data_IF_739466868333
#
_entry.id   IF_739466868333
#
_cell.length_a   1.000
_cell.length_b   1.000
_cell.length_c   1.000
_cell.angle_alpha   90.00
_cell.angle_beta   90.00
_cell.angle_gamma   90.00
#
_symmetry.space_group_name_H-M   'P 1'
#
loop_
_entity.id
_entity.type
_entity.pdbx_description
1 polymer ?
#
# COMPACT_ATOMS: atom_id res chain seq x y z
N UNK A 1 -4.20 4.43 -33.73
CA UNK A 1 -5.30 3.52 -32.93
C UNK A 1 -4.57 2.12 -32.67
N UNK A 2 -3.77 1.54 -31.83
CA UNK A 2 -3.31 0.29 -31.82
C UNK A 2 -4.24 -0.31 -30.26
N UNK A 3 -4.90 -0.96 -30.66
CA UNK A 3 -5.94 -1.92 -29.62
C UNK A 3 -5.38 -2.09 -28.28
N UNK A 4 -4.77 -1.60 -27.40
CA UNK A 4 -4.40 -1.84 -26.40
C UNK A 4 -5.09 -2.65 -25.03
N UNK A 5 -5.77 -3.57 -25.83
CA UNK A 5 -6.51 -4.86 -25.02
C UNK A 5 -5.52 -6.11 -24.96
N UNK A 6 -4.74 -6.07 -24.20
CA UNK A 6 -3.97 -6.54 -23.46
C UNK A 6 -4.71 -7.51 -22.71
N UNK A 7 -5.19 -8.81 -23.70
CA UNK A 7 -6.38 -9.55 -22.64
C UNK A 7 -6.05 -9.65 -20.71
N UNK A 8 -6.45 -9.19 -20.30
CA UNK A 8 -6.03 -9.21 -18.87
C UNK A 8 -6.34 -10.70 -18.89
N UNK A 9 -5.23 -11.52 -18.47
CA UNK A 9 -5.29 -12.77 -17.62
C UNK A 9 -6.13 -12.44 -16.51
N UNK A 10 -7.46 -13.29 -16.39
CA UNK A 10 -8.58 -13.04 -15.75
C UNK A 10 -7.67 -13.49 -14.15
N UNK A 11 -7.67 -12.70 -13.66
CA UNK A 11 -7.11 -12.78 -12.21
C UNK A 11 -8.31 -12.78 -11.32
N UNK A 12 -8.76 -14.21 -10.62
CA UNK A 12 -9.58 -14.24 -9.79
C UNK A 12 -9.26 -13.33 -8.58
N UNK A 13 -10.33 -12.59 -7.82
CA UNK A 13 -10.32 -11.71 -6.34
C UNK A 13 -11.00 -12.86 -5.52
N UNK A 14 -11.75 -13.26 -6.28
CA UNK A 14 -12.69 -14.43 -5.17
C UNK A 14 -12.09 -14.64 -3.91
N UNK A 15 -11.05 -15.10 -4.70
CA UNK A 15 -10.20 -15.93 -3.02
C UNK A 15 -9.85 -14.75 -2.15
N UNK A 16 -10.01 -13.41 -1.95
CA UNK A 16 -9.91 -12.58 -1.42
C UNK A 16 -11.44 -12.06 -0.83
N UNK A 17 -12.51 -12.49 -1.02
CA UNK A 17 -13.81 -12.11 -0.39
C UNK A 17 -14.31 -11.50 -1.64
N UNK A 18 -14.01 -11.07 -2.39
CA UNK A 18 -14.52 -9.46 -3.62
C UNK A 18 -15.27 -10.35 -4.41
N UNK A 19 -16.28 -10.41 -4.49
CA UNK A 19 -17.22 -10.82 -5.92
C UNK A 19 -18.01 -9.83 -6.23
N UNK A 20 -18.34 -10.69 -7.88
CA UNK A 20 -18.90 -9.72 -9.24
C UNK A 20 -17.98 -8.54 -9.45
N UNK A 21 -16.96 -8.43 -9.39
CA UNK A 21 -15.54 -7.78 -9.78
C UNK A 21 -16.06 -6.86 -11.17
N UNK A 22 -16.83 -5.71 -11.59
CA UNK A 22 -17.80 -5.23 -12.92
C UNK A 22 -16.47 -5.78 -13.97
N UNK A 23 -15.35 -5.38 -13.62
CA UNK A 23 -13.84 -5.05 -14.39
C UNK A 23 -12.83 -4.90 -13.54
N UNK A 24 -11.76 -5.66 -14.12
CA UNK A 24 -10.44 -5.61 -13.60
C UNK A 24 -9.70 -4.95 -14.92
N UNK A 25 -8.90 -3.88 -14.34
CA UNK A 25 -7.64 -3.06 -14.62
C UNK A 25 -6.54 -3.50 -14.53
N UNK A 26 -5.90 -4.61 -14.67
CA UNK A 26 -4.76 -5.27 -14.27
C UNK A 26 -3.38 -4.37 -14.76
N UNK A 27 -2.29 -3.87 -14.00
CA UNK A 27 -1.19 -3.31 -13.92
C UNK A 27 -1.10 -2.30 -14.95
N UNK A 28 -2.37 -1.29 -14.78
CA UNK A 28 -2.47 -0.27 -16.30
C UNK A 28 -1.15 0.63 -16.23
N UNK A 29 -1.02 0.94 -17.64
CA UNK A 29 -0.04 1.66 -18.19
C UNK A 29 0.16 3.01 -17.38
N UNK A 30 1.07 4.09 -17.67
CA UNK A 30 1.20 5.29 -17.04
C UNK A 30 0.04 6.05 -17.76
N UNK A 31 -0.47 5.68 -19.10
CA UNK A 31 -1.35 6.56 -19.62
C UNK A 31 -2.68 6.40 -19.73
N UNK A 32 -3.13 4.94 -19.16
CA UNK A 32 -4.86 4.26 -18.83
C UNK A 32 -4.40 5.00 -17.36
N UNK A 33 -3.97 5.70 -16.49
CA UNK A 33 -3.97 6.14 -15.28
C UNK A 33 -4.15 7.14 -15.53
N UNK A 34 -3.29 7.99 -16.32
CA UNK A 34 -3.43 9.26 -16.54
C UNK A 34 -4.89 10.03 -17.05
N UNK A 35 -5.06 8.89 -18.02
CA UNK A 35 -6.76 9.48 -18.76
C UNK A 35 -7.74 9.03 -17.98
N UNK A 36 -8.26 8.21 -17.03
CA UNK A 36 -8.30 7.28 -16.34
C UNK A 36 -8.62 8.14 -14.74
N UNK A 37 -7.74 9.01 -14.51
CA UNK A 37 -7.14 10.39 -13.16
C UNK A 37 -8.10 11.49 -13.74
N UNK A 38 -8.19 11.88 -15.17
CA UNK A 38 -8.73 12.91 -15.53
C UNK A 38 -10.13 13.04 -16.00
N UNK A 39 -10.82 11.67 -16.46
CA UNK A 39 -11.93 11.66 -16.52
C UNK A 39 -13.28 12.51 -15.85
N UNK A 40 -14.20 13.47 -16.79
CA UNK A 40 -14.82 14.14 -16.12
C UNK A 40 -16.13 13.49 -15.25
N UNK A 41 -16.14 12.31 -15.11
CA UNK A 41 -17.12 12.02 -14.34
C UNK A 41 -17.10 11.73 -12.79
N UNK A 42 -15.17 11.95 -12.66
CA UNK A 42 -15.23 11.54 -11.35
C UNK A 42 -15.19 12.76 -10.15
N UNK A 43 -15.65 12.44 -9.22
CA UNK A 43 -16.15 13.33 -8.01
C UNK A 43 -15.00 12.81 -6.64
N UNK A 44 -15.68 14.16 -5.83
CA UNK A 44 -15.00 13.90 -4.32
C UNK A 44 -13.40 13.68 -4.83
N UNK A 45 -13.20 12.92 -3.98
CA UNK A 45 -11.20 12.71 -3.76
C UNK A 45 -10.76 11.84 -4.79
N UNK A 46 -11.62 11.69 -5.95
CA UNK A 46 -11.19 10.58 -6.86
C UNK A 46 -10.71 11.48 -8.28
N UNK A 47 -11.08 12.66 -8.01
CA UNK A 47 -10.94 13.87 -9.32
C UNK A 47 -9.50 14.03 -9.43
N UNK A 48 -8.66 14.04 -10.25
CA UNK A 48 -7.48 14.22 -10.59
C UNK A 48 -8.31 15.71 -11.34
N UNK A 49 -6.29 16.62 -11.12
CA UNK A 49 -6.68 18.01 -11.94
C UNK A 49 -5.48 18.00 -12.81
N UNK A 50 -5.01 18.25 -13.47
CA UNK A 50 -3.99 18.64 -14.37
C UNK A 50 -3.09 19.73 -13.97
N UNK A 51 -2.01 20.17 -14.02
CA UNK A 51 -1.52 21.12 -13.25
C UNK A 51 -0.48 21.64 -14.45
N UNK A 52 0.00 22.74 -14.34
CA UNK A 52 0.78 23.47 -15.68
C UNK A 52 2.05 23.13 -16.08
N UNK A 53 2.05 21.82 -14.75
CA UNK A 53 3.38 20.72 -15.07
C UNK A 53 3.30 19.22 -15.99
N UNK A 54 1.90 19.40 -16.22
CA UNK A 54 1.94 18.45 -17.03
C UNK A 54 1.46 16.91 -16.16
N UNK A 55 2.07 17.02 -14.60
CA UNK A 55 1.43 16.56 -13.60
C UNK A 55 -0.10 16.37 -13.22
N UNK A 56 -0.24 15.00 -12.81
CA UNK A 56 -2.03 15.15 -11.83
C UNK A 56 -1.89 15.24 -10.59
N UNK A 57 -2.83 16.42 -10.14
CA UNK A 57 -2.81 16.95 -8.89
C UNK A 57 -4.04 15.74 -8.00
N UNK A 58 -3.78 15.28 -6.91
CA UNK A 58 -5.66 15.10 -6.37
C UNK A 58 -5.29 15.36 -4.67
N UNK A 59 -6.88 15.26 -4.13
CA UNK A 59 -7.10 16.24 -3.30
C UNK A 59 -7.47 14.40 -2.34
N UNK A 60 -6.53 14.36 -1.14
CA UNK A 60 -7.17 13.38 -0.33
C UNK A 60 -7.64 13.96 1.24
N UNK A 61 -8.83 14.69 1.08
CA UNK A 61 -9.27 15.53 1.73
C UNK A 61 -8.86 15.75 3.16
N UNK A 62 -9.59 15.48 4.66
CA UNK A 62 -8.45 15.62 6.06
C UNK A 62 -7.56 14.85 6.09
N UNK A 63 -7.59 13.43 5.21
CA UNK A 63 -6.35 12.96 5.62
C UNK A 63 -5.10 12.97 4.82
N UNK A 64 -4.51 14.57 5.62
CA UNK A 64 -3.06 14.63 4.84
C UNK A 64 -2.15 14.08 5.49
N UNK A 65 -2.29 13.10 6.19
CA UNK A 65 -1.13 12.72 7.08
C UNK A 65 -1.58 11.20 7.52
N UNK A 66 -0.69 10.26 7.92
CA UNK A 66 -1.09 8.84 8.43
C UNK A 66 -1.74 9.36 9.84
N UNK A 67 -2.33 8.73 10.11
CA UNK A 67 -3.05 7.79 11.05
C UNK A 67 -3.27 6.80 12.01
N UNK A 68 -1.82 7.28 12.70
CA UNK A 68 -1.27 5.65 13.78
C UNK A 68 -2.13 5.77 14.90
N UNK A 69 -3.12 6.12 15.27
CA UNK A 69 -4.04 6.03 15.93
C UNK A 69 -5.29 4.80 15.43
N UNK A 70 -5.06 4.27 14.08
CA UNK A 70 -6.30 3.95 13.51
C UNK A 70 -5.43 2.81 13.00
N UNK A 71 -4.33 2.44 13.29
CA UNK A 71 -3.23 1.34 12.89
C UNK A 71 -3.44 0.20 13.67
N UNK A 72 -3.77 -0.98 13.10
CA UNK A 72 -3.91 -1.87 14.39
C UNK A 72 -3.53 -3.34 13.39
N UNK A 73 -3.52 -4.51 14.59
CA UNK A 73 -2.26 -5.72 14.23
C UNK A 73 -3.27 -6.65 15.12
N UNK A 74 -3.75 -8.11 13.76
CA UNK A 74 -4.20 -9.05 14.11
C UNK A 74 -3.33 -10.03 15.43
N UNK A 75 -3.57 -9.98 16.87
CA UNK A 75 -3.13 -10.45 17.95
C UNK A 75 -3.48 -12.11 17.40
N UNK A 76 -2.80 -13.09 17.15
CA UNK A 76 -2.74 -14.61 16.93
C UNK A 76 -1.90 -15.06 17.03
N UNK A 77 -1.34 -16.77 16.90
CA UNK A 77 -0.32 -17.51 17.00
C UNK A 77 1.01 -17.08 16.21
N UNK A 78 0.63 -16.35 15.07
CA UNK A 78 1.82 -16.33 14.22
C UNK A 78 2.50 -14.13 14.76
N UNK A 79 1.63 -13.39 15.46
CA UNK A 79 1.60 -12.65 15.84
C UNK A 79 2.40 -12.04 17.47
N UNK A 80 1.82 -13.31 18.33
CA UNK A 80 1.64 -13.16 19.56
C UNK A 80 2.67 -12.80 20.12
N UNK A 81 3.73 -13.44 20.07
CA UNK A 81 5.24 -13.51 20.64
C UNK A 81 6.17 -12.18 20.14
N UNK A 82 5.74 -12.47 18.86
CA UNK A 82 7.20 -11.47 17.91
C UNK A 82 6.47 -10.59 17.35
N UNK A 83 5.60 -9.94 17.74
CA UNK A 83 5.15 -8.50 16.98
C UNK A 83 5.72 -7.58 18.53
N UNK A 84 6.13 -6.53 18.69
CA UNK A 84 6.35 -5.47 19.77
C UNK A 84 4.94 -4.70 20.41
N UNK A 85 3.89 -5.20 20.79
CA UNK A 85 2.91 -4.74 21.65
C UNK A 85 3.09 -3.31 21.94
N UNK A 86 1.96 -2.17 21.69
CA UNK A 86 2.08 -1.29 22.39
C UNK A 86 1.65 -1.65 24.11
N UNK A 87 2.39 -1.25 24.82
CA UNK A 87 2.20 -1.01 26.39
C UNK A 87 2.20 0.51 26.51
N UNK A 88 2.20 0.75 28.21
CA UNK A 88 2.43 1.70 28.78
C UNK A 88 3.86 2.48 29.23
N UNK A 89 4.96 1.29 29.62
CA UNK A 89 6.54 1.00 29.68
C UNK A 89 6.80 1.15 28.08
N UNK A 90 6.27 0.94 26.74
CA UNK A 90 7.12 1.05 25.44
C UNK A 90 5.60 1.45 24.67
N UNK A 91 5.33 2.49 24.81
CA UNK A 91 4.50 3.41 23.79
C UNK A 91 4.63 3.17 22.26
N UNK A 92 3.99 2.55 21.62
CA UNK A 92 3.93 2.80 19.83
C UNK A 92 2.47 2.40 19.74
N UNK A 93 2.71 2.30 17.87
CA UNK A 93 1.38 2.08 17.66
C UNK A 93 0.61 0.61 17.60
N UNK A 94 0.89 -0.33 17.34
CA UNK A 94 1.11 -1.98 17.44
C UNK A 94 -0.19 -2.04 18.14
N UNK A 95 -1.22 -1.87 17.93
CA UNK A 95 -2.53 -2.09 18.51
C UNK A 95 -3.11 -3.35 17.84
N UNK A 96 -3.14 -3.87 19.48
CA UNK A 96 -3.37 -5.45 19.21
C UNK A 96 -5.60 -5.48 18.56
N UNK A 97 -5.55 -6.35 17.79
CA UNK A 97 -7.42 -6.38 17.43
C UNK A 97 -7.41 -8.39 17.36
N UNK A 98 -8.53 -8.50 17.92
CA UNK A 98 -9.12 -9.86 17.62
C UNK A 98 -8.95 -10.07 16.21
N UNK A 99 -9.45 -11.80 15.89
CA UNK A 99 -9.34 -12.27 14.63
C UNK A 99 -10.80 -11.98 13.87
N UNK A 100 -11.74 -11.75 15.35
CA UNK A 100 -13.66 -11.43 15.13
C UNK A 100 -13.37 -9.93 14.52
N UNK A 101 -13.21 -9.18 15.55
CA UNK A 101 -12.83 -7.73 14.41
C UNK A 101 -11.79 -7.49 13.00
N UNK A 102 -11.08 -8.32 12.83
CA UNK A 102 -9.69 -8.40 11.49
C UNK A 102 -11.37 -9.12 10.15
N UNK A 103 -12.19 -10.31 10.56
CA UNK A 103 -13.13 -10.42 9.70
C UNK A 103 -14.46 -9.85 9.31
N UNK A 104 -14.87 -8.58 10.79
CA UNK A 104 -15.94 -7.62 10.50
C UNK A 104 -14.99 -6.74 9.66
N UNK A 105 -14.12 -6.49 9.84
CA UNK A 105 -13.26 -5.07 9.05
C UNK A 105 -13.13 -5.54 7.72
N UNK A 106 -12.61 -6.89 7.02
CA UNK A 106 -12.56 -7.69 6.24
C UNK A 106 -13.71 -7.72 5.72
N UNK A 107 -14.63 -7.91 5.56
CA UNK A 107 -16.40 -8.22 5.11
C UNK A 107 -16.83 -6.91 4.75
N UNK A 108 -15.82 -5.53 5.24
CA UNK A 108 -16.86 -4.37 5.22
C UNK A 108 -15.63 -3.61 4.23
N UNK A 109 -14.41 -3.96 4.48
CA UNK A 109 -13.88 -4.17 2.62
C UNK A 109 -14.22 -4.45 1.70
N UNK A 110 -14.52 -6.08 1.57
CA UNK A 110 -14.58 -6.80 1.09
C UNK A 110 -15.95 -6.31 0.11
N UNK A 111 -17.34 -5.88 1.12
CA UNK A 111 -18.32 -5.30 0.58
C UNK A 111 -18.64 -4.34 -0.14
N UNK A 112 -17.57 -3.01 0.91
CA UNK A 112 -17.08 -1.88 -0.74
C UNK A 112 -15.99 -2.41 -2.25
N UNK A 113 -15.23 -3.45 -2.11
CA UNK A 113 -14.71 -3.81 -3.63
C UNK A 113 -15.48 -4.58 -4.42
N UNK A 114 -16.38 -4.89 -3.97
CA UNK A 114 -17.52 -6.03 -4.86
C UNK A 114 -18.48 -5.11 -5.21
N UNK A 115 -18.90 -5.84 -6.92
CA UNK A 115 -19.74 -5.13 -7.92
C UNK A 115 -19.51 -4.12 -8.18
N UNK A 116 -17.90 -3.48 -8.38
CA UNK A 116 -16.78 -2.50 -8.92
C UNK A 116 -15.89 -2.86 -9.80
N UNK A 117 -15.65 -1.76 -10.63
CA UNK A 117 -14.25 -1.96 -11.93
C UNK A 117 -13.32 -1.79 -10.60
N UNK A 118 -11.98 -2.72 -10.68
CA UNK A 118 -10.96 -2.64 -9.73
C UNK A 118 -9.88 -2.38 -10.65
N UNK A 119 -8.75 -1.33 -9.44
CA UNK A 119 -7.98 -1.52 -10.10
C UNK A 119 -6.57 -2.68 -9.80
N UNK A 120 -5.97 -3.56 -10.20
CA UNK A 120 -5.09 -4.37 -9.34
C UNK A 120 -3.79 -4.29 -9.84
N UNK A 121 -2.67 -3.95 -9.40
CA UNK A 121 -1.77 -3.87 -9.20
C UNK A 121 -0.43 -4.93 -8.13
N UNK A 122 0.31 -5.50 -9.26
CA UNK A 122 1.43 -6.27 -9.09
C UNK A 122 2.57 -5.66 -8.93
N UNK A 123 3.03 -5.55 -7.41
CA UNK A 123 4.43 -4.91 -7.95
C UNK A 123 5.34 -5.78 -7.19
N UNK A 124 6.50 -5.18 -6.72
CA UNK A 124 7.63 -5.84 -5.76
C UNK A 124 8.08 -4.68 -4.26
N UNK A 125 8.09 -5.11 -3.20
CA UNK A 125 8.84 -4.65 -1.97
C UNK A 125 9.98 -5.32 -1.89
N UNK A 126 11.10 -4.27 -2.17
CA UNK A 126 12.68 -4.88 -1.89
C UNK A 126 13.05 -5.08 -3.35
N UNK A 127 14.85 -4.62 -3.66
CA UNK A 127 15.16 -5.18 -4.55
C UNK A 127 15.58 -6.17 -5.10
N UNK A 128 16.09 -7.29 -3.92
CA UNK A 128 16.73 -7.96 -4.14
C UNK A 128 15.68 -9.49 -4.16
N UNK A 129 15.67 -10.28 -5.32
CA UNK A 129 14.83 -11.24 -5.80
C UNK A 129 14.74 -12.42 -4.44
N UNK A 130 15.68 -12.73 -3.04
CA UNK A 130 15.52 -13.35 -2.21
C UNK A 130 15.16 -12.88 -0.86
N UNK A 131 14.54 -11.79 -0.88
CA UNK A 131 13.97 -11.03 0.28
C UNK A 131 12.81 -10.06 -0.35
N UNK A 132 12.53 -10.14 -1.30
CA UNK A 132 11.58 -9.11 -1.69
C UNK A 132 10.14 -10.13 -1.07
N UNK A 133 9.15 -9.39 -1.17
CA UNK A 133 7.85 -9.77 -1.14
C UNK A 133 6.87 -9.00 -2.87
N UNK A 134 6.74 -9.90 -3.34
CA UNK A 134 5.46 -10.27 -4.41
C UNK A 134 3.85 -9.40 -3.72
N UNK A 135 3.86 -8.42 -4.19
CA UNK A 135 2.63 -7.66 -3.48
C UNK A 135 1.32 -7.66 -4.34
N UNK A 136 0.10 -7.54 -4.27
CA UNK A 136 -0.70 -7.55 -4.89
C UNK A 136 -1.79 -6.29 -4.17
N UNK A 137 -1.66 -5.59 -4.97
CA UNK A 137 -2.75 -3.64 -4.48
C UNK A 137 -4.12 -4.12 -5.02
N UNK A 138 -4.73 -3.72 -4.35
CA UNK A 138 -6.54 -3.49 -4.66
C UNK A 138 -6.94 -2.53 -4.37
N UNK A 139 -8.01 -1.68 -5.11
CA UNK A 139 -8.28 -0.53 -4.95
C UNK A 139 -9.43 -0.39 -6.16
N UNK A 140 -10.37 0.89 -5.82
CA UNK A 140 -11.68 1.19 -6.78
C UNK A 140 -11.24 2.60 -7.22
N UNK A 141 -10.21 3.13 -6.78
CA UNK A 141 -9.55 4.65 -7.47
C UNK A 141 -8.31 4.65 -8.09
N UNK A 142 -8.33 5.34 -9.47
CA UNK A 142 -6.92 4.78 -10.80
C UNK A 142 -5.96 5.71 -9.73
N UNK A 143 -6.17 7.26 -9.55
CA UNK A 143 -5.12 7.81 -8.94
C UNK A 143 -4.21 6.89 -7.44
N UNK A 144 -5.03 6.20 -6.92
CA UNK A 144 -4.34 5.07 -6.04
C UNK A 144 -3.60 3.70 -6.56
N UNK A 145 -4.03 3.42 -7.83
CA UNK A 145 -3.15 2.18 -8.09
C UNK A 145 -2.11 3.40 -8.73
N UNK A 146 -1.95 4.73 -9.12
CA UNK A 146 -0.76 4.86 -9.84
C UNK A 146 -0.09 5.40 -8.81
N UNK A 147 -0.05 5.56 -7.85
CA UNK A 147 0.42 5.98 -6.57
C UNK A 147 1.18 4.63 -6.53
N UNK A 148 0.78 3.44 -6.10
CA UNK A 148 1.33 2.34 -5.71
C UNK A 148 2.79 1.71 -6.79
N UNK A 149 2.12 2.24 -7.90
CA UNK A 149 2.76 2.13 -9.34
C UNK A 149 4.17 3.01 -9.52
N UNK A 150 4.09 4.04 -8.73
CA UNK A 150 5.16 4.79 -8.36
C UNK A 150 5.95 4.81 -7.31
N UNK A 151 5.44 3.92 -6.30
CA UNK A 151 6.18 3.68 -5.07
C UNK A 151 6.89 2.61 -4.86
N UNK A 152 6.43 1.53 -5.65
CA UNK A 152 6.97 0.40 -5.72
C UNK A 152 7.53 -0.40 -6.78
N UNK A 153 8.35 -0.98 -7.00
CA UNK A 153 9.39 -1.86 -8.21
C UNK A 153 8.41 -2.60 -8.87
N UNK A 154 8.13 -1.95 -10.17
CA UNK A 154 7.21 -2.45 -11.16
C UNK A 154 8.16 -3.88 -11.75
N UNK A 155 7.21 -4.71 -12.03
CA UNK A 155 7.78 -5.81 -11.95
C UNK A 155 7.90 -5.81 -14.09
N UNK A 156 8.89 -6.51 -14.86
CA UNK A 156 8.43 -6.65 -15.73
C UNK A 156 7.65 -7.39 -16.65
N UNK A 157 7.73 -7.50 -17.66
CA UNK A 157 6.29 -8.51 -18.06
C UNK A 157 6.47 -9.52 -18.13
N UNK A 158 7.79 -10.11 -18.49
CA UNK A 158 8.09 -11.79 -17.75
C UNK A 158 8.03 -12.00 -16.33
N UNK A 159 8.31 -11.03 -15.55
CA UNK A 159 7.90 -11.10 -14.41
C UNK A 159 6.34 -11.13 -14.12
N UNK A 160 5.84 -10.45 -14.71
CA UNK A 160 4.62 -10.50 -14.11
C UNK A 160 3.67 -11.67 -14.82
N UNK A 161 3.95 -12.17 -16.34
CA UNK A 161 3.87 -13.75 -16.33
C UNK A 161 4.02 -14.26 -15.68
N UNK A 162 4.74 -14.79 -15.08
CA UNK A 162 5.40 -15.91 -13.58
C UNK A 162 5.39 -14.81 -12.54
N UNK A 163 4.43 -14.45 -12.13
CA UNK A 163 4.07 -13.67 -10.31
C UNK A 163 3.78 -14.81 -9.74
N UNK A 164 3.05 -15.79 -10.07
CA UNK A 164 2.41 -16.73 -9.10
C UNK A 164 1.18 -15.83 -8.13
N UNK A 165 1.45 -16.42 -7.10
CA UNK A 165 0.71 -16.18 -5.68
C UNK A 165 1.44 -15.12 -4.99
N UNK A 166 0.65 -13.75 -4.63
CA UNK A 166 1.54 -12.73 -4.17
C UNK A 166 1.89 -12.83 -2.57
N UNK A 167 3.01 -13.11 -1.73
CA UNK A 167 3.18 -12.70 -0.65
C UNK A 167 2.34 -11.74 0.25
N UNK A 168 1.82 -10.53 -0.08
CA UNK A 168 1.34 -9.94 0.49
C UNK A 168 0.22 -9.33 0.01
N UNK A 169 -1.09 -8.92 0.19
CA UNK A 169 -2.25 -8.62 -0.26
C UNK A 169 -2.46 -6.62 0.22
N UNK A 170 -2.52 -5.78 -0.58
CA UNK A 170 -3.39 -4.53 0.60
C UNK A 170 -4.76 -4.27 -0.49
N UNK A 171 -5.47 -4.42 0.28
CA UNK A 171 -6.73 -3.92 0.00
C UNK A 171 -7.12 -2.73 0.38
N UNK A 172 -7.64 -1.86 -0.48
CA UNK A 172 -7.75 -0.16 0.00
C UNK A 172 -9.39 0.07 -0.33
N UNK A 173 -10.09 0.52 0.62
CA UNK A 173 -11.58 0.51 0.76
C UNK A 173 -11.72 1.82 0.82
N UNK A 174 -10.99 3.27 0.62
CA UNK A 174 -10.62 4.13 1.28
C UNK A 174 -11.86 4.81 1.13
N UNK A 175 -13.33 4.47 0.33
CA UNK A 175 -14.41 5.37 0.28
C UNK A 175 -14.96 4.55 1.74
N UNK A 176 -15.18 3.43 2.30
CA UNK A 176 -15.82 2.89 3.26
C UNK A 176 -14.87 3.35 4.66
N UNK A 177 -16.32 3.67 5.76
CA UNK A 177 -15.68 3.77 7.15
C UNK A 177 -16.48 2.14 7.50
N UNK A 178 -15.91 2.18 8.87
CA UNK A 178 -16.15 0.90 9.60
C UNK A 178 -17.08 1.61 10.68
N UNK A 179 -18.96 1.67 10.54
CA UNK A 179 -19.44 2.68 11.85
C UNK A 179 -19.49 1.93 13.09
N UNK A 180 -19.64 0.82 13.62
CA UNK A 180 -19.30 -0.06 14.54
C UNK A 180 -17.92 -0.33 15.23
N UNK A 181 -17.41 0.51 14.60
CA UNK A 181 -15.79 0.35 15.12
C UNK A 181 -15.67 0.48 16.76
N UNK A 182 -16.93 1.41 17.64
CA UNK A 182 -17.08 1.46 18.98
C UNK A 182 -17.44 0.21 19.64
N UNK A 183 -18.14 -1.04 18.98
CA UNK A 183 -18.10 -2.32 19.58
C UNK A 183 -17.07 -3.18 19.53
N UNK A 184 -16.24 -2.68 18.62
CA UNK A 184 -14.51 -3.36 18.26
C UNK A 184 -13.74 -2.74 19.11
N UNK A 185 -13.90 -1.99 19.52
CA UNK A 185 -13.18 -0.77 20.21
C UNK A 185 -11.78 -0.65 19.62
N UNK A 186 -12.32 0.02 18.56
CA UNK A 186 -11.50 0.80 17.91
C UNK A 186 -11.50 2.19 18.19
N UNK A 187 -10.68 3.31 17.67
CA UNK A 187 -10.50 4.79 18.21
C UNK A 187 -11.14 5.21 16.71
N UNK A 188 -11.68 4.94 15.98
CA UNK A 188 -12.26 5.62 14.93
C UNK A 188 -12.95 5.25 13.83
N UNK A 189 -13.90 5.32 13.10
CA UNK A 189 -14.86 4.67 11.70
C UNK A 189 -13.33 4.14 10.57
N UNK A 190 -12.19 4.87 10.64
CA UNK A 190 -11.12 4.85 9.91
C UNK A 190 -9.91 3.47 10.14
N UNK A 191 -9.71 2.84 9.68
CA UNK A 191 -8.91 1.47 9.58
C UNK A 191 -7.66 1.24 8.95
N UNK A 192 -6.83 1.01 9.54
CA UNK A 192 -5.09 0.41 8.92
C UNK A 192 -5.19 -0.91 9.75
N UNK A 193 -5.80 -2.15 9.03
CA UNK A 193 -5.69 -3.30 10.25
C UNK A 193 -4.48 -4.33 8.98
N UNK A 194 -3.75 -4.90 9.48
CA UNK A 194 -3.02 -6.01 9.50
C UNK A 194 -3.29 -7.54 9.71
N UNK A 195 -3.23 -8.34 9.32
CA UNK A 195 -3.32 -10.05 9.87
C UNK A 195 -2.04 -10.28 8.58
N UNK A 196 -1.20 -10.99 9.85
CA UNK A 196 0.23 -11.70 8.90
C UNK A 196 -0.42 -12.94 8.70
N UNK A 197 -0.77 -14.08 9.36
CA UNK A 197 -1.72 -15.33 9.13
C UNK A 197 -2.43 -15.49 7.56
N UNK A 198 -3.26 -14.27 7.79
CA UNK A 198 -3.81 -14.44 6.17
C UNK A 198 -2.78 -13.14 4.98
N UNK A 199 -1.57 -12.60 5.72
CA UNK A 199 -0.49 -12.30 4.90
C UNK A 199 -1.68 -11.04 4.44
N UNK A 200 -2.18 -10.24 4.62
CA UNK A 200 -3.02 -8.83 3.77
C UNK A 200 -3.10 -7.57 4.58
N UNK A 201 -3.04 -6.40 4.55
CA UNK A 201 -3.10 -4.92 4.49
C UNK A 201 -4.96 -4.59 4.09
N UNK A 202 -5.63 -4.27 5.05
CA UNK A 202 -6.99 -3.19 4.65
C UNK A 202 -6.44 -1.84 5.37
N UNK A 203 -6.91 -0.83 4.57
CA UNK A 203 -7.50 0.52 4.78
C UNK A 203 -8.65 0.89 4.30
N UNK A 204 -9.49 1.40 5.24
CA UNK A 204 -10.65 2.02 5.11
C UNK A 204 -10.79 3.80 5.64
N UNK A 205 -11.88 4.31 4.86
CA UNK A 205 -11.77 5.78 5.35
C UNK A 205 -10.86 6.89 5.04
N UNK A 206 -9.64 6.41 5.26
CA UNK A 206 -8.17 7.43 5.07
C UNK A 206 -7.76 7.12 3.27
N UNK A 207 -8.09 8.54 2.44
CA UNK A 207 -7.48 8.46 1.32
C UNK A 207 -5.87 9.02 0.69
N UNK A 208 -5.16 8.62 2.61
CA UNK A 208 -3.87 9.18 2.69
C UNK A 208 -2.66 8.37 1.92
N UNK A 209 -2.35 8.42 0.95
CA UNK A 209 -1.91 7.08 0.08
C UNK A 209 -0.18 6.64 0.52
N UNK A 210 0.05 7.24 1.72
CA UNK A 210 0.79 7.37 2.41
C UNK A 210 0.91 6.34 3.26
N UNK A 211 -0.02 5.60 3.65
CA UNK A 211 -0.40 4.15 3.99
C UNK A 211 -0.47 2.89 3.17
N UNK A 212 -0.63 3.19 1.91
CA UNK A 212 -0.31 1.80 0.99
C UNK A 212 1.30 1.69 1.20
N UNK A 213 2.09 2.59 1.17
CA UNK A 213 3.61 2.58 1.55
C UNK A 213 3.93 2.17 2.64
N UNK A 214 3.46 2.91 3.63
CA UNK A 214 4.36 2.51 5.22
C UNK A 214 3.65 1.34 5.53
N UNK A 215 2.61 0.67 5.84
CA UNK A 215 2.05 -0.50 5.92
C UNK A 215 3.03 -1.52 5.14
N UNK A 216 3.14 -1.72 4.08
CA UNK A 216 4.14 -2.62 3.72
C UNK A 216 6.02 -2.52 3.79
N UNK A 217 6.61 -1.07 4.54
CA UNK A 217 7.43 -0.91 5.34
C UNK A 217 7.47 -1.32 6.85
N UNK A 218 6.29 -1.49 6.96
CA UNK A 218 6.06 -2.07 8.18
C UNK A 218 6.18 -3.84 8.47
N UNK A 219 5.66 -4.31 7.22
CA UNK A 219 5.96 -5.84 7.20
C UNK A 219 7.67 -5.95 6.79
N UNK A 220 8.15 -5.04 6.26
CA UNK A 220 9.50 -5.19 5.87
C UNK A 220 10.10 -5.24 7.04
N UNK A 221 10.48 -4.48 7.91
CA UNK A 221 10.79 -3.83 9.45
C UNK A 221 9.96 -5.26 10.31
N UNK A 222 9.17 -6.24 9.91
CA UNK A 222 9.07 -7.27 11.16
C UNK A 222 9.48 -8.69 9.98
N UNK A 223 9.45 -8.67 8.72
CA UNK A 223 10.24 -9.96 8.35
C UNK A 223 11.71 -9.68 7.89
N UNK A 224 12.70 -8.97 7.74
CA UNK A 224 13.69 -8.80 7.35
C UNK A 224 15.01 -8.80 8.92
N UNK A 225 14.60 -8.32 10.03
CA UNK A 225 15.23 -8.45 11.07
C UNK A 225 15.44 -9.75 11.31
N UNK A 226 14.18 -10.88 11.54
CA UNK A 226 14.05 -11.90 11.58
C UNK A 226 14.99 -13.00 10.97
N UNK A 227 15.94 -12.59 9.69
CA UNK A 227 16.54 -12.83 9.21
C UNK A 227 17.71 -12.72 8.76
N UNK A 228 18.25 -10.84 10.03
CA UNK A 228 19.46 -10.85 10.62
C UNK A 228 19.84 -9.87 9.04
N UNK A 229 19.14 -9.59 8.45
CA UNK A 229 18.65 -8.25 7.41
C UNK A 229 18.11 -6.71 8.29
N UNK A 230 19.03 -5.81 8.28
CA UNK A 230 18.59 -4.46 8.89
C UNK A 230 17.57 -3.83 7.59
N UNK A 231 16.68 -3.43 8.59
CA UNK A 231 15.16 -2.55 8.24
C UNK A 231 15.62 -1.31 8.15
N UNK A 232 15.64 -0.23 7.36
CA UNK A 232 16.19 0.81 7.79
C UNK A 232 15.06 2.00 6.94
N UNK A 233 14.66 2.82 8.22
CA UNK A 233 14.05 4.11 7.56
C UNK A 233 15.27 5.40 6.87
N UNK A 234 15.90 4.85 6.29
CA UNK A 234 16.73 5.97 5.45
C UNK A 234 16.78 6.41 4.21
N UNK A 235 17.27 7.07 3.67
CA UNK A 235 17.96 6.96 2.33
C UNK A 235 19.11 6.95 2.24
N UNK A 236 19.92 6.62 1.09
CA UNK A 236 20.79 6.26 0.66
C UNK A 236 21.32 6.86 -1.19
N UNK A 237 22.94 6.71 -1.05
CA UNK A 237 23.18 6.98 -2.08
C UNK A 237 24.45 6.50 -2.26
N UNK A 238 25.49 6.65 -3.62
CA UNK A 238 26.43 5.78 -3.80
C UNK A 238 27.42 7.28 -4.53
N UNK A 239 28.62 7.27 -4.20
CA UNK A 239 30.00 8.17 -4.72
C UNK A 239 30.01 7.57 -6.23
N UNK A 240 30.86 8.06 -6.60
CA UNK A 240 31.58 7.62 -8.03
C UNK A 240 32.92 6.40 -7.43
N UNK A 241 33.26 6.57 -6.66
CA UNK A 241 34.34 5.45 -5.50
C UNK A 241 33.45 4.59 -5.45
N UNK A 242 32.19 4.16 -5.52
CA UNK A 242 31.74 3.11 -4.99
C UNK A 242 31.01 3.22 -3.39
N UNK A 243 31.25 4.55 -2.41
CA UNK A 243 31.30 4.38 -1.41
C UNK A 243 29.67 4.67 -1.04
N UNK A 244 29.16 3.88 -0.25
CA UNK A 244 27.40 3.93 -0.10
C UNK A 244 27.26 5.03 1.60
N UNK A 245 26.57 5.97 1.61
CA UNK A 245 25.61 6.45 3.04
C UNK A 245 24.64 6.59 3.17
N UNK A 246 24.11 6.08 4.38
CA UNK A 246 23.03 6.27 4.81
C UNK A 246 22.62 7.12 6.04
N UNK A 247 21.13 7.96 5.22
CA UNK A 247 20.84 8.73 6.02
C UNK A 247 20.05 8.89 7.20
N UNK A 248 19.86 8.47 8.14
CA UNK A 248 18.55 8.41 9.08
C UNK A 248 18.11 9.78 9.57
N UNK A 249 16.62 9.65 9.71
CA UNK A 249 15.83 10.47 10.45
C UNK A 249 14.04 10.47 10.10
N UNK A 250 13.51 11.20 10.84
CA UNK A 250 12.27 11.47 10.66
C UNK A 250 11.72 12.19 9.47
N UNK A 251 10.32 12.03 9.09
CA UNK A 251 9.67 12.70 8.07
C UNK A 251 9.29 14.54 8.06
N UNK A 252 10.64 14.76 7.00
CA UNK A 252 10.83 16.55 7.18
C UNK A 252 12.11 16.83 7.35
N UNK A 253 13.01 15.63 8.34
CA UNK A 253 14.16 16.18 8.50
C UNK A 253 15.43 16.27 8.02
N UNK A 254 15.00 16.62 6.51
CA UNK A 254 16.32 16.40 5.39
C UNK A 254 16.74 15.68 4.48
N UNK A 255 16.45 14.25 5.12
CA UNK A 255 16.61 12.73 4.32
C UNK A 255 16.49 12.89 3.04
N UNK A 256 15.76 13.29 2.39
CA UNK A 256 15.75 13.54 0.41
C UNK A 256 16.60 14.50 0.19
N UNK A 257 16.41 15.61 0.88
CA UNK A 257 17.38 16.78 0.39
C UNK A 257 18.61 16.46 -0.05
N UNK A 258 19.11 15.93 1.16
CA UNK A 258 20.55 15.63 1.67
C UNK A 258 20.92 14.58 0.65
N UNK A 259 19.94 13.41 0.20
CA UNK A 259 20.52 12.28 -0.44
C UNK A 259 20.37 12.52 -2.09
N UNK A 260 19.99 14.06 -2.51
CA UNK A 260 19.97 14.16 -3.72
C UNK A 260 20.88 15.09 -3.83
N UNK A 261 21.91 14.49 -3.88
CA UNK A 261 23.34 15.40 -3.67
C UNK A 261 23.70 14.92 -5.50
N UNK A 262 23.95 16.33 -6.56
CA UNK A 262 23.94 16.40 -7.69
C UNK A 262 25.63 15.19 -7.95
N UNK A 263 26.56 15.28 -7.39
CA UNK A 263 27.46 14.50 -7.75
C UNK A 263 27.51 12.78 -6.72
N UNK A 264 26.20 12.43 -6.74
CA UNK A 264 26.24 11.18 -5.80
C UNK A 264 24.70 10.38 -6.56
N UNK A 265 24.77 9.14 -7.02
CA UNK A 265 23.57 8.24 -7.66
C UNK A 265 23.11 7.90 -6.50
N UNK A 266 21.64 7.93 -6.57
CA UNK A 266 20.43 8.07 -6.06
C UNK A 266 20.24 6.90 -5.71
N UNK A 267 20.21 5.82 -4.77
CA UNK A 267 19.44 4.28 -4.81
C UNK A 267 17.99 4.56 -3.94
N UNK A 268 17.74 5.29 -2.72
CA UNK A 268 16.71 5.43 -2.57
C UNK A 268 16.20 5.98 -1.27
#
# INVERSE_FOLDING_TARGET
>A
MENDTVTAKSISLTQYGIQNAVSIIYNPSYESLYLSELDPNLSGFERGQETTLGAVNVMTGSFTGRSPKDKYIVDDATTHDTIWWNSEKAPNDNKPISQQTWEALKQNTVAELSNKTLYVVDAFCGANPDTRLKVRFIMEVAWQAHFVKNMFIRPTESELANFGEPDFVVMNASKTTFPDYKSHNLNSENYIAFNLTEKMQLIGGTWYGGEMKKGLFAIMNYYLPQKGIASMHCSANKGADGDVAIFFGLSGTGKTTLSTDPKRELIG
#
